data_IF_706344730300
#
_entry.id   IF_706344730300
#
_cell.length_a   1.000
_cell.length_b   1.000
_cell.length_c   1.000
_cell.angle_alpha   90.00
_cell.angle_beta   90.00
_cell.angle_gamma   90.00
#
_symmetry.space_group_name_H-M   'P 1'
#
loop_
_entity.id
_entity.type
_entity.pdbx_description
1 polymer ?
#
# COMPACT_ATOMS: atom_id res chain seq x y z
N UNK A 1 0.91 -1.48 -17.21
CA UNK A 1 -0.12 -0.08 -17.40
C UNK A 1 -1.85 -0.48 -17.80
N UNK A 2 -2.09 -0.92 -18.38
CA UNK A 2 -4.02 -0.71 -18.71
C UNK A 2 -4.01 -1.99 -17.88
N UNK A 3 -3.75 -2.93 -17.87
CA UNK A 3 -3.87 -4.30 -16.97
C UNK A 3 -4.16 -3.76 -15.52
N UNK A 4 -3.26 -3.15 -15.27
CA UNK A 4 -3.33 -2.75 -13.17
C UNK A 4 -3.99 -1.46 -12.94
N UNK A 5 -4.10 -0.74 -13.77
CA UNK A 5 -5.58 0.55 -13.71
C UNK A 5 -6.60 -0.75 -13.99
N UNK A 6 -6.99 -1.29 -15.18
CA UNK A 6 -8.19 -1.83 -14.81
C UNK A 6 -8.74 -2.33 -13.67
N UNK A 7 -7.37 -3.60 -12.94
CA UNK A 7 -7.95 -3.72 -11.80
C UNK A 7 -8.34 -3.10 -10.87
N UNK A 8 -7.12 -1.99 -10.69
CA UNK A 8 -8.34 -0.74 -9.75
C UNK A 8 -9.18 -0.39 -9.63
N UNK A 9 -9.56 -0.03 -10.75
CA UNK A 9 -10.96 0.39 -11.18
C UNK A 9 -12.07 -0.28 -11.26
N UNK A 10 -11.71 -1.95 -11.56
CA UNK A 10 -12.65 -2.98 -10.78
C UNK A 10 -12.70 -3.21 -8.78
N UNK A 11 -11.83 -2.60 -8.52
CA UNK A 11 -12.14 -2.80 -7.06
C UNK A 11 -12.71 -1.79 -6.33
N UNK A 12 -12.36 -0.88 -7.17
CA UNK A 12 -13.28 0.51 -6.99
C UNK A 12 -14.49 1.03 -7.32
N UNK A 13 -15.17 -0.16 -8.56
CA UNK A 13 -16.40 0.08 -9.03
C UNK A 13 -16.16 1.82 -9.93
N UNK A 14 -14.96 2.08 -10.15
CA UNK A 14 -14.90 3.27 -10.77
C UNK A 14 -13.62 3.72 -11.58
N UNK A 15 -13.60 3.95 -12.27
CA UNK A 15 -12.49 4.62 -12.97
C UNK A 15 -11.57 6.20 -13.18
N UNK A 16 -10.79 6.64 -13.55
CA UNK A 16 -10.11 7.91 -13.42
C UNK A 16 -10.78 8.66 -15.17
N UNK A 17 -10.98 9.50 -14.71
CA UNK A 17 -10.89 10.43 -16.25
C UNK A 17 -9.54 10.42 -16.93
N UNK A 18 -8.65 10.43 -16.41
CA UNK A 18 -7.53 10.81 -16.97
C UNK A 18 -7.25 9.57 -18.27
N UNK A 19 -6.00 10.18 -19.32
CA UNK A 19 -6.52 8.93 -20.33
C UNK A 19 -5.56 8.08 -19.73
N UNK A 20 -6.08 6.62 -20.67
CA UNK A 20 -6.08 4.85 -20.15
C UNK A 20 -4.77 5.00 -19.79
N UNK A 21 -3.31 5.32 -20.49
CA UNK A 21 -2.20 5.34 -20.67
C UNK A 21 -1.34 6.19 -19.64
N UNK A 22 -1.88 7.37 -19.01
CA UNK A 22 -1.73 8.14 -18.27
C UNK A 22 -1.41 7.45 -17.01
N UNK A 23 -0.02 7.92 -16.29
CA UNK A 23 0.37 7.58 -15.02
C UNK A 23 -0.43 7.84 -13.84
N UNK A 24 -1.06 9.16 -14.50
CA UNK A 24 -1.63 10.59 -12.96
C UNK A 24 -2.89 9.23 -13.46
N UNK A 25 -3.77 8.85 -13.72
CA UNK A 25 -5.02 7.68 -13.40
C UNK A 25 -5.10 6.53 -12.78
N UNK A 26 -3.48 6.05 -12.33
CA UNK A 26 -3.30 5.24 -11.54
C UNK A 26 -3.16 5.66 -10.40
N UNK A 27 -2.37 6.89 -10.09
CA UNK A 27 -2.22 7.71 -9.05
C UNK A 27 -3.70 7.99 -8.45
N UNK A 28 -4.87 8.55 -9.10
CA UNK A 28 -5.60 9.10 -8.93
C UNK A 28 -7.11 8.09 -8.26
N UNK A 29 -6.69 6.77 -8.82
CA UNK A 29 -7.50 5.79 -8.59
C UNK A 29 -6.65 4.72 -6.75
N UNK A 30 -5.23 5.32 -6.67
CA UNK A 30 -4.34 4.83 -5.92
C UNK A 30 -4.88 6.03 -4.17
N UNK A 31 -5.11 6.82 -4.32
CA UNK A 31 -5.52 8.32 -3.64
C UNK A 31 -6.99 7.69 -3.66
N UNK A 32 -7.39 7.69 -4.18
CA UNK A 32 -9.23 7.13 -4.07
C UNK A 32 -9.34 5.46 -3.29
N UNK A 33 -8.75 4.56 -3.66
CA UNK A 33 -8.65 3.84 -2.71
C UNK A 33 -8.06 3.52 -0.97
N UNK A 34 -7.13 4.73 -0.96
CA UNK A 34 -6.37 4.85 0.65
C UNK A 34 -7.62 5.96 1.12
N UNK A 35 -8.55 6.63 0.33
CA UNK A 35 -9.32 7.44 0.84
C UNK A 35 -10.72 6.80 1.65
N UNK A 36 -11.01 5.79 1.09
CA UNK A 36 -12.27 4.97 0.57
C UNK A 36 -13.04 4.25 1.78
N UNK A 37 -12.41 4.44 2.94
CA UNK A 37 -13.41 4.59 4.44
C UNK A 37 -12.56 5.36 5.51
N UNK A 38 -12.44 6.61 4.88
CA UNK A 38 -12.03 7.78 5.61
C UNK A 38 -10.68 7.71 6.44
N UNK A 39 -9.88 6.79 5.42
CA UNK A 39 -8.38 6.64 6.14
C UNK A 39 -8.22 5.60 7.32
N UNK A 40 -9.52 5.47 8.03
CA UNK A 40 -9.72 4.75 9.34
C UNK A 40 -9.39 2.74 9.36
N UNK A 41 -8.95 2.64 8.06
CA UNK A 41 -8.26 0.88 8.28
C UNK A 41 -7.00 0.73 7.07
N UNK A 42 -6.27 1.08 8.07
CA UNK A 42 -5.29 0.70 7.32
C UNK A 42 -5.06 -0.63 6.46
N UNK A 43 -5.36 -1.72 7.28
CA UNK A 43 -5.72 -3.29 6.56
C UNK A 43 -6.39 -3.11 5.92
N UNK A 44 -7.74 -2.46 6.06
CA UNK A 44 -8.64 -2.78 4.33
C UNK A 44 -8.31 -2.18 3.59
N UNK A 45 -7.24 -1.01 3.28
CA UNK A 45 -6.67 -0.75 1.96
C UNK A 45 -5.50 -1.53 1.56
N UNK A 46 -4.41 -2.06 2.78
CA UNK A 46 -4.07 -2.97 2.80
C UNK A 46 -4.36 -4.64 1.57
N UNK A 47 -5.47 -5.06 2.50
CA UNK A 47 -6.32 -5.82 1.90
C UNK A 47 -6.58 -5.78 0.28
N UNK A 48 -7.01 -4.41 0.34
CA UNK A 48 -7.65 -4.18 -1.24
C UNK A 48 -6.53 -4.35 -2.43
N UNK A 49 -5.42 -3.93 -2.07
CA UNK A 49 -4.48 -3.29 -2.88
C UNK A 49 -3.78 -4.96 -2.99
N UNK A 50 -3.61 -5.94 -2.27
CA UNK A 50 -3.32 -6.82 -1.66
C UNK A 50 -4.31 -7.74 -3.20
N UNK A 51 -5.72 -7.53 -3.13
CA UNK A 51 -6.53 -8.15 -3.71
C UNK A 51 -6.10 -7.72 -5.44
N UNK A 52 -5.86 -6.33 -5.75
CA UNK A 52 -5.74 -6.04 -6.99
C UNK A 52 -4.28 -6.87 -7.35
N UNK A 53 -3.27 -7.33 -6.86
CA UNK A 53 -2.41 -7.38 -7.13
C UNK A 53 -2.59 -8.93 -7.48
N UNK A 54 -3.14 -9.98 -6.28
CA UNK A 54 -3.43 -11.10 -6.77
C UNK A 54 -4.12 -11.57 -8.25
N UNK A 55 -5.60 -10.19 -7.76
CA UNK A 55 -6.03 -10.41 -9.40
C UNK A 55 -5.04 -10.40 -10.63
N UNK A 56 -4.03 -10.29 -10.79
CA UNK A 56 -3.35 -9.90 -11.83
C UNK A 56 -2.76 -10.99 -12.83
N UNK A 57 -2.62 -11.60 -11.36
CA UNK A 57 -2.74 -13.86 -12.02
C UNK A 57 -3.77 -14.19 -12.66
N UNK A 58 -3.49 -15.10 -13.45
CA UNK A 58 -4.95 -16.16 -14.02
C UNK A 58 -4.68 -17.52 -12.67
N UNK A 59 -6.32 -16.94 -12.34
CA UNK A 59 -6.76 -18.47 -11.85
C UNK A 59 -6.69 -20.23 -12.49
N UNK A 60 -5.72 -20.23 -12.76
CA UNK A 60 -5.27 -21.27 -13.60
C UNK A 60 -3.78 -21.95 -12.72
N UNK A 61 -3.76 -23.49 -12.75
CA UNK A 61 -4.54 -24.53 -12.26
C UNK A 61 -5.62 -24.12 -11.35
N UNK A 62 -6.92 -24.35 -11.24
CA UNK A 62 -8.05 -24.51 -10.60
C UNK A 62 -7.88 -24.91 -9.41
N UNK A 63 -7.07 -26.33 -9.22
CA UNK A 63 -6.74 -26.79 -7.95
C UNK A 63 -5.83 -26.03 -7.13
N UNK A 64 -6.86 -25.68 -6.14
CA UNK A 64 -6.24 -24.66 -5.19
C UNK A 64 -7.31 -24.72 -4.01
N UNK A 65 -6.54 -24.25 -2.88
CA UNK A 65 -7.37 -23.67 -1.95
C UNK A 65 -7.99 -22.35 -1.81
N UNK A 66 -9.86 -22.97 -1.47
CA UNK A 66 -10.56 -22.07 -2.06
C UNK A 66 -9.70 -20.33 -1.13
N UNK A 67 -10.23 -19.25 -2.03
CA UNK A 67 -9.07 -18.11 -1.12
C UNK A 67 -7.79 -17.66 -2.11
N UNK A 68 -7.35 -18.62 -2.47
CA UNK A 68 -6.30 -18.41 -3.41
C UNK A 68 -5.91 -18.15 -4.63
N UNK A 69 -4.79 -17.77 -5.71
CA UNK A 69 -4.88 -18.11 -7.04
C UNK A 69 -4.58 -18.74 -7.39
N UNK A 70 -4.55 -19.87 -8.11
CA UNK A 70 -3.91 -21.13 -8.69
C UNK A 70 -3.00 -20.54 -9.24
N UNK A 71 -2.63 -20.04 -9.89
CA UNK A 71 -1.09 -19.91 -10.79
C UNK A 71 -0.37 -19.33 -9.42
N UNK A 72 -0.57 -18.50 -8.46
CA UNK A 72 0.59 -18.49 -7.13
C UNK A 72 0.51 -19.40 -6.27
N UNK A 73 -0.37 -20.39 -6.26
CA UNK A 73 -0.47 -21.58 -5.26
C UNK A 73 0.33 -22.22 -5.82
N UNK A 74 0.36 -22.81 -6.79
CA UNK A 74 1.01 -23.65 -7.84
C UNK A 74 2.39 -23.26 -7.76
N UNK A 75 2.75 -22.08 -8.21
CA UNK A 75 4.33 -21.23 -8.01
C UNK A 75 5.13 -21.76 -7.07
N UNK A 76 3.77 -21.35 -5.60
CA UNK A 76 4.53 -21.42 -4.16
C UNK A 76 4.70 -22.97 -3.85
N UNK A 77 4.17 -24.15 -4.22
CA UNK A 77 4.57 -25.25 -4.42
C UNK A 77 5.45 -26.02 -4.64
N UNK A 78 5.76 -25.72 -5.93
CA UNK A 78 6.46 -25.68 -7.69
C UNK A 78 7.93 -25.55 -7.60
N UNK A 79 7.39 -24.52 -7.20
CA UNK A 79 9.22 -23.94 -7.43
C UNK A 79 9.50 -22.80 -6.35
N UNK A 80 9.09 -22.13 -5.33
CA UNK A 80 9.48 -20.92 -4.54
C UNK A 80 9.73 -21.70 -3.20
N UNK A 81 8.85 -23.26 -2.53
CA UNK A 81 9.12 -23.97 -1.56
C UNK A 81 10.60 -25.45 -1.98
N UNK A 82 10.69 -25.61 -3.18
CA UNK A 82 11.65 -26.42 -3.61
C UNK A 82 12.97 -26.03 -4.17
N UNK A 83 13.15 -24.66 -4.46
CA UNK A 83 14.38 -23.72 -5.37
C UNK A 83 14.00 -22.55 -4.38
N UNK A 84 14.28 -22.12 -3.24
CA UNK A 84 14.21 -20.50 -3.00
C UNK A 84 15.16 -19.09 -3.45
N UNK A 85 16.33 -19.89 -4.16
CA UNK A 85 17.20 -19.52 -4.69
C UNK A 85 16.69 -18.91 -6.18
N UNK A 86 16.64 -19.53 -6.81
CA UNK A 86 16.01 -19.93 -8.32
C UNK A 86 15.02 -19.00 -8.15
N UNK A 87 13.71 -19.06 -7.15
CA UNK A 87 12.53 -17.86 -7.02
C UNK A 87 12.93 -17.31 -6.77
N UNK A 88 13.76 -16.30 -5.72
CA UNK A 88 14.03 -15.18 -5.49
C UNK A 88 14.86 -14.22 -6.29
N UNK A 89 15.50 -15.25 -7.42
CA UNK A 89 16.28 -14.60 -8.87
C UNK A 89 15.57 -14.61 -10.11
N UNK A 90 14.52 -15.35 -9.79
CA UNK A 90 13.39 -15.20 -11.08
C UNK A 90 12.05 -14.14 -10.64
N UNK A 91 12.07 -14.16 -9.76
CA UNK A 91 11.63 -12.96 -8.85
C UNK A 91 11.77 -11.25 -9.04
N UNK A 92 12.91 -11.42 -8.32
CA UNK A 92 13.79 -10.12 -8.86
C UNK A 92 13.85 -9.56 -9.99
N UNK A 93 14.23 -10.97 -11.58
CA UNK A 93 14.05 -10.32 -12.58
C UNK A 93 13.14 -10.01 -12.98
N UNK A 94 11.48 -10.52 -12.82
CA UNK A 94 10.24 -10.09 -13.44
C UNK A 94 9.99 -8.80 -12.49
N UNK A 95 10.15 -8.91 -11.37
CA UNK A 95 9.68 -7.53 -10.65
C UNK A 95 10.61 -6.74 -11.63
N UNK A 96 12.14 -6.43 -11.53
CA UNK A 96 12.98 -5.49 -12.46
C UNK A 96 12.41 -4.97 -13.52
N UNK A 97 11.71 -6.23 -14.73
CA UNK A 97 10.81 -5.85 -15.64
C UNK A 97 9.61 -5.21 -15.73
N UNK A 98 8.97 -5.46 -14.57
CA UNK A 98 7.83 -4.91 -13.83
C UNK A 98 7.89 -3.42 -13.58
N UNK A 99 8.80 -3.32 -12.74
CA UNK A 99 9.60 -1.83 -12.35
C UNK A 99 9.80 -1.01 -12.34
N UNK A 100 10.38 -1.30 -14.19
CA UNK A 100 11.13 -0.19 -15.14
C UNK A 100 9.40 0.37 -15.50
N UNK A 101 8.53 -0.22 -15.73
CA UNK A 101 7.15 0.43 -16.67
C UNK A 101 6.51 1.28 -15.39
N UNK A 102 6.19 1.01 -13.84
CA UNK A 102 5.50 1.18 -12.82
C UNK A 102 5.93 2.22 -11.87
N UNK A 103 7.20 2.09 -11.74
CA UNK A 103 8.37 2.81 -10.77
C UNK A 103 9.43 3.44 -11.12
N UNK A 104 10.06 3.24 -12.36
CA UNK A 104 11.11 3.49 -13.03
C UNK A 104 12.47 2.70 -13.14
N UNK A 105 13.39 3.86 -13.55
CA UNK A 105 14.47 2.99 -13.18
C UNK A 105 15.18 1.94 -12.00
N UNK A 106 15.55 0.51 -12.57
CA UNK A 106 16.02 -0.03 -11.73
C UNK A 106 17.28 -0.94 -11.92
N UNK A 107 17.98 -0.97 -10.90
CA UNK A 107 19.49 -1.73 -10.95
C UNK A 107 18.95 -3.32 -9.76
N UNK A 108 19.85 -4.38 -10.21
CA UNK A 108 20.05 -5.37 -9.59
C UNK A 108 21.20 -5.98 -9.50
N UNK A 109 21.19 -6.29 -8.05
CA UNK A 109 22.88 -6.14 -7.28
C UNK A 109 22.21 -7.79 -6.25
N UNK A 110 23.25 -8.47 -5.56
CA UNK A 110 23.29 -8.97 -4.71
C UNK A 110 23.10 -8.79 -3.60
N UNK A 111 22.58 -9.61 -2.61
CA UNK A 111 22.54 -8.81 -1.40
C UNK A 111 23.76 -8.89 -0.40
N UNK A 112 24.59 -8.04 0.01
CA UNK A 112 25.63 -7.99 0.28
C UNK A 112 25.59 -6.98 1.86
N UNK A 113 24.45 -6.65 2.13
CA UNK A 113 24.76 -6.15 3.96
C UNK A 113 24.57 -7.12 4.85
N UNK A 114 26.23 -7.54 6.01
CA UNK A 114 25.99 -8.13 6.77
C UNK A 114 24.53 -8.76 7.45
N UNK A 115 23.48 -7.47 7.83
CA UNK A 115 22.46 -7.87 8.96
C UNK A 115 21.52 -8.64 7.73
N UNK A 116 21.43 -8.54 6.80
CA UNK A 116 19.86 -8.60 5.20
C UNK A 116 20.73 -10.01 4.85
N UNK A 117 21.74 -10.43 5.09
CA UNK A 117 22.86 -11.47 4.82
C UNK A 117 22.43 -12.71 6.19
N UNK A 118 22.39 -12.08 7.21
CA UNK A 118 22.20 -12.95 8.08
C UNK A 118 20.80 -13.29 8.71
N UNK A 119 19.64 -12.75 7.47
CA UNK A 119 18.50 -12.60 7.66
C UNK A 119 18.01 -13.90 6.49
N UNK A 120 19.00 -13.91 5.92
CA UNK A 120 18.55 -15.13 4.35
C UNK A 120 17.69 -16.20 4.98
N UNK A 121 16.88 -16.66 3.97
CA UNK A 121 16.30 -18.21 4.18
C UNK A 121 17.48 -19.18 4.09
N UNK A 122 17.13 -20.12 4.77
CA UNK A 122 18.38 -21.14 4.70
C UNK A 122 18.23 -21.88 3.55
N UNK A 123 19.31 -21.98 2.61
CA UNK A 123 19.42 -22.74 1.24
C UNK A 123 19.02 -21.54 0.59
N UNK A 124 18.86 -20.50 0.99
CA UNK A 124 18.95 -18.95 -0.04
C UNK A 124 20.06 -18.86 -1.11
N UNK A 125 21.26 -19.41 -0.56
CA UNK A 125 22.59 -18.53 -1.19
C UNK A 125 22.89 -16.72 -0.73
N UNK A 126 22.61 -16.18 -2.05
CA UNK A 126 22.93 -14.93 -2.21
C UNK A 126 21.80 -14.50 -2.35
N UNK A 127 20.81 -13.64 -1.58
CA UNK A 127 19.88 -12.96 -2.16
C UNK A 127 20.03 -12.00 -3.42
N UNK A 128 19.06 -11.13 -3.92
CA UNK A 128 18.99 -10.47 -4.77
C UNK A 128 18.28 -9.30 -4.21
N UNK A 129 18.97 -7.58 -4.37
CA UNK A 129 18.49 -6.75 -4.23
C UNK A 129 17.95 -6.16 -5.61
N UNK A 130 16.90 -5.55 -5.38
CA UNK A 130 16.69 -4.61 -6.57
C UNK A 130 16.14 -3.35 -6.03
N UNK A 131 17.00 -2.48 -6.44
CA UNK A 131 17.13 -0.90 -6.02
C UNK A 131 16.08 -0.45 -7.00
N UNK A 132 15.07 0.47 -7.24
CA UNK A 132 14.29 1.54 -7.76
C UNK A 132 15.16 2.57 -7.08
N UNK A 133 15.76 3.39 -8.51
CA UNK A 133 17.38 4.43 -7.94
C UNK A 133 15.98 5.75 -7.88
N UNK A 134 14.95 5.82 -8.35
CA UNK A 134 13.81 6.86 -8.00
C UNK A 134 12.43 6.30 -8.45
N UNK A 135 11.91 6.00 -7.16
CA UNK A 135 10.22 5.83 -7.29
C UNK A 135 9.26 6.62 -7.72
N UNK A 136 8.99 6.62 -8.68
CA UNK A 136 7.64 7.39 -9.44
C UNK A 136 6.68 7.33 -8.74
N UNK A 137 6.12 6.15 -8.12
CA UNK A 137 4.78 5.73 -7.33
C UNK A 137 5.01 7.10 -6.16
N UNK A 138 5.98 6.65 -5.20
CA UNK A 138 6.27 7.58 -4.31
C UNK A 138 6.74 9.30 -4.88
N UNK A 139 7.48 9.35 -5.66
CA UNK A 139 7.58 10.80 -6.08
C UNK A 139 6.01 11.54 -6.50
N UNK A 140 5.07 11.01 -7.33
CA UNK A 140 3.78 11.50 -7.98
C UNK A 140 2.87 11.46 -6.53
N UNK A 141 2.92 10.43 -5.67
CA UNK A 141 1.88 10.49 -4.46
C UNK A 141 1.97 11.74 -3.17
N UNK A 142 3.89 11.64 -3.18
CA UNK A 142 4.11 12.22 -2.23
C UNK A 142 3.92 11.99 -0.49
N UNK A 143 2.98 11.14 -0.31
CA UNK A 143 2.54 10.45 0.96
C UNK A 143 2.92 8.77 1.03
N UNK A 144 3.63 9.02 2.42
CA UNK A 144 4.96 7.99 3.21
C UNK A 144 3.47 6.72 3.53
N UNK A 145 2.07 7.25 4.06
CA UNK A 145 1.18 6.20 3.89
C UNK A 145 0.53 6.03 2.85
N UNK A 146 0.11 6.69 2.47
CA UNK A 146 0.13 5.80 0.71
C UNK A 146 0.97 5.02 0.67
N UNK A 147 2.43 5.36 0.30
CA UNK A 147 3.34 4.00 -0.08
C UNK A 147 3.43 2.57 0.83
N UNK A 148 3.02 2.87 2.06
CA UNK A 148 2.68 1.49 3.17
C UNK A 148 1.77 1.17 2.90
N UNK A 149 0.61 1.93 2.70
CA UNK A 149 -0.53 1.06 2.88
C UNK A 149 -1.34 0.67 1.82
N UNK A 150 -0.68 0.96 0.15
CA UNK A 150 -0.65 0.38 -1.32
C UNK A 150 0.46 0.14 -1.71
N UNK A 151 1.46 -0.09 -1.63
CA UNK A 151 2.56 -0.79 -2.17
C UNK A 151 3.62 -1.32 -1.10
N UNK A 152 3.99 -0.82 0.04
CA UNK A 152 5.12 -1.67 0.67
C UNK A 152 4.11 -3.12 1.68
N UNK A 153 3.39 -2.73 2.56
CA UNK A 153 2.84 -3.82 3.23
C UNK A 153 2.15 -4.87 2.53
N UNK A 154 0.97 -4.35 1.21
CA UNK A 154 0.24 -5.36 0.18
C UNK A 154 1.19 -5.93 -0.43
N UNK A 155 2.39 -5.81 -1.28
CA UNK A 155 3.85 -6.49 -2.04
C UNK A 155 4.37 -7.53 -1.23
N UNK A 156 4.81 -6.79 0.61
CA UNK A 156 5.37 -7.93 1.00
C UNK A 156 4.34 -9.16 1.88
N UNK A 157 3.10 -8.69 1.90
CA UNK A 157 2.03 -9.81 2.18
C UNK A 157 2.30 -10.73 0.77
N UNK A 158 2.03 -10.06 -0.53
CA UNK A 158 1.42 -11.42 -1.59
C UNK A 158 3.01 -11.86 -1.93
N UNK A 159 4.40 -11.42 -1.85
CA UNK A 159 5.03 -12.41 -1.75
C UNK A 159 5.83 -12.98 -1.10
N UNK A 160 5.34 -12.54 0.51
CA UNK A 160 5.59 -14.10 1.53
C UNK A 160 4.72 -14.62 1.68
N UNK A 161 3.21 -14.64 1.53
CA UNK A 161 2.50 -15.32 1.65
C UNK A 161 1.67 -15.75 0.57
N UNK A 162 1.77 -15.13 -0.36
CA UNK A 162 0.51 -15.81 -1.52
C UNK A 162 1.73 -15.96 -2.66
N UNK A 163 3.21 -15.85 -2.87
CA UNK A 163 3.84 -16.45 -3.62
C UNK A 163 5.24 -17.70 -3.06
N UNK A 164 5.20 -17.58 -1.24
CA UNK A 164 5.69 -17.79 -0.55
C UNK A 164 7.42 -17.82 -1.00
N UNK A 165 7.63 -16.35 -1.57
CA UNK A 165 8.95 -15.84 -1.69
C UNK A 165 9.19 -14.78 -0.38
N UNK A 166 10.16 -15.18 0.17
CA UNK A 166 11.05 -14.22 1.14
C UNK A 166 11.48 -12.72 0.56
N UNK A 167 10.39 -11.21 0.80
CA UNK A 167 10.68 -10.41 0.42
C UNK A 167 10.55 -9.24 1.52
N UNK A 168 11.69 -8.41 1.46
CA UNK A 168 11.73 -7.20 2.43
C UNK A 168 11.88 -5.59 1.60
N UNK A 169 10.80 -4.88 2.08
CA UNK A 169 10.76 -3.35 0.72
C UNK A 169 11.31 -2.56 1.69
N UNK A 170 11.96 -2.06 1.60
CA UNK A 170 12.47 -0.86 2.08
C UNK A 170 12.55 0.74 1.27
N UNK A 171 11.73 1.44 1.72
CA UNK A 171 11.54 2.74 0.78
C UNK A 171 12.73 3.95 1.43
N UNK A 172 13.08 4.52 0.88
CA UNK A 172 13.87 6.28 1.03
C UNK A 172 13.11 7.17 1.10
N UNK A 173 12.47 7.59 2.28
CA UNK A 173 11.54 8.93 1.88
C UNK A 173 12.39 10.00 1.55
N UNK A 174 13.46 10.37 1.64
CA UNK A 174 14.01 11.35 1.40
C UNK A 174 15.18 11.66 -0.37
N UNK A 175 15.15 10.42 -0.37
CA UNK A 175 15.75 10.32 -1.56
C UNK A 175 15.16 9.71 -3.25
N UNK A 176 13.83 9.13 -2.62
CA UNK A 176 12.53 8.80 -3.36
C UNK A 176 13.16 7.33 -4.15
N UNK A 177 14.33 6.54 -3.19
CA UNK A 177 15.00 5.49 -3.60
C UNK A 177 13.85 4.00 -3.15
N UNK A 178 13.83 2.76 -3.71
CA UNK A 178 12.87 2.14 -3.11
C UNK A 178 13.72 0.41 -2.91
N UNK A 179 14.34 0.09 -2.11
CA UNK A 179 14.98 -1.19 -2.51
C UNK A 179 14.01 -2.61 -1.88
N UNK A 180 13.79 -3.89 -2.51
CA UNK A 180 13.68 -4.63 -2.74
C UNK A 180 15.03 -5.79 -2.27
N UNK A 181 14.41 -6.67 -1.12
CA UNK A 181 15.61 -7.28 -0.41
C UNK A 181 14.81 -9.12 -0.84
N UNK A 182 14.99 -9.65 -2.03
CA UNK A 182 14.43 -11.16 -2.16
C UNK A 182 15.12 -11.95 -1.75
N UNK A 183 14.89 -13.04 -0.87
CA UNK A 183 15.77 -13.97 0.22
C UNK A 183 15.69 -13.31 1.48
N UNK A 184 14.94 -12.10 1.91
CA UNK A 184 15.61 -11.66 2.99
C UNK A 184 13.83 -11.65 3.69
N UNK A 185 13.23 -12.74 4.88
CA UNK A 185 12.33 -11.98 5.29
C UNK A 185 11.43 -11.10 6.01
N UNK A 186 10.79 -9.92 5.97
CA UNK A 186 10.26 -9.12 6.54
C UNK A 186 10.14 -9.29 8.80
N UNK A 187 11.00 -8.36 9.02
CA UNK A 187 11.07 -8.52 10.59
C UNK A 187 9.67 -7.82 10.85
N UNK A 188 9.09 -7.78 12.57
CA UNK A 188 7.97 -7.01 12.80
C UNK A 188 8.50 -6.09 13.43
N UNK A 189 9.82 -5.42 13.30
CA UNK A 189 10.25 -4.40 13.73
C UNK A 189 10.06 -3.42 12.71
N UNK A 190 10.29 -3.88 10.91
CA UNK A 190 10.65 -3.21 10.33
C UNK A 190 8.89 -2.94 9.70
N UNK A 191 8.28 -3.92 9.64
CA UNK A 191 7.08 -3.64 9.80
C UNK A 191 6.51 -2.25 10.46
N UNK A 192 6.75 -2.28 12.19
CA UNK A 192 6.01 -1.61 12.77
C UNK A 192 6.55 -0.05 13.03
N UNK A 193 7.85 -0.13 12.16
CA UNK A 193 8.11 1.05 11.89
C UNK A 193 8.07 1.82 10.80
N UNK A 194 7.57 1.01 9.45
CA UNK A 194 6.69 1.41 8.94
C UNK A 194 5.84 2.06 8.64
N UNK A 195 4.58 1.81 9.90
CA UNK A 195 3.50 2.09 10.02
C UNK A 195 3.87 3.31 10.58
N UNK A 196 4.92 4.09 11.63
CA UNK A 196 4.84 4.91 12.63
C UNK A 196 5.05 6.41 11.84
N UNK A 197 5.99 5.95 10.13
CA UNK A 197 6.39 7.11 9.20
C UNK A 197 5.54 8.45 9.63
N UNK A 198 6.17 9.53 9.57
CA UNK A 198 5.41 11.00 9.63
C UNK A 198 5.11 10.52 7.88
N UNK A 199 3.87 11.37 7.57
CA UNK A 199 3.33 12.02 6.25
C UNK A 199 4.32 12.77 6.02
N UNK A 200 4.59 13.22 4.52
CA UNK A 200 5.01 14.18 3.66
C UNK A 200 3.71 15.36 4.36
N UNK A 201 4.60 16.76 3.85
CA UNK A 201 3.89 17.70 4.04
C UNK A 201 3.18 17.80 3.00
N UNK A 202 2.77 17.50 1.73
CA UNK A 202 2.47 17.85 0.58
C UNK A 202 0.90 16.39 0.81
N UNK A 203 1.22 15.32 1.87
CA UNK A 203 0.36 13.79 1.88
C UNK A 203 -1.11 14.23 2.05
N UNK A 204 -1.64 13.97 1.25
CA UNK A 204 -3.68 14.45 0.97
C UNK A 204 -4.24 13.42 1.92
N UNK A 205 -3.67 12.56 2.77
CA UNK A 205 -4.46 12.24 3.69
C UNK A 205 -4.44 12.58 5.46
N UNK A 206 -3.31 13.90 5.50
CA UNK A 206 -2.79 14.63 6.48
C UNK A 206 -3.24 15.70 6.14
N UNK A 207 -3.52 16.57 5.03
CA UNK A 207 -4.70 17.48 4.56
C UNK A 207 -6.01 17.22 5.19
N UNK A 208 -6.87 16.07 4.73
CA UNK A 208 -7.99 15.47 5.13
C UNK A 208 -7.93 15.61 6.60
N UNK A 209 -6.88 14.73 7.22
CA UNK A 209 -7.18 14.37 8.78
C UNK A 209 -7.05 15.89 9.46
N UNK A 210 -6.30 17.05 8.70
CA UNK A 210 -6.29 18.18 9.14
C UNK A 210 -7.65 18.76 9.42
N UNK A 211 -8.33 18.70 8.02
CA UNK A 211 -8.94 19.58 7.82
C UNK A 211 -10.52 18.89 8.56
N UNK A 212 -10.28 17.54 9.10
CA UNK A 212 -11.03 16.76 9.83
C UNK A 212 -11.12 17.73 11.33
N UNK A 213 -10.16 17.70 11.90
CA UNK A 213 -9.60 18.40 13.24
C UNK A 213 -10.28 19.73 13.16
N UNK A 214 -9.87 20.69 12.31
CA UNK A 214 -10.64 21.41 12.04
C UNK A 214 -11.78 21.84 12.10
N UNK A 215 -12.44 20.86 11.48
CA UNK A 215 -13.93 20.86 11.81
C UNK A 215 -14.64 20.40 12.73
N UNK A 216 -14.25 19.49 13.46
CA UNK A 216 -14.06 19.48 14.64
C UNK A 216 -14.04 20.30 15.93
N UNK A 217 -12.71 20.73 15.93
CA UNK A 217 -12.75 21.96 16.81
C UNK A 217 -13.35 23.69 16.38
N UNK A 218 -13.98 23.98 15.07
CA UNK A 218 -15.38 24.38 15.32
C UNK A 218 -16.33 24.06 15.83
N UNK A 219 -17.01 22.71 15.40
CA UNK A 219 -18.50 22.56 16.20
C UNK A 219 -18.01 22.48 17.34
N UNK A 220 -16.77 22.19 18.17
CA UNK A 220 -16.88 22.29 20.07
C UNK A 220 -16.88 23.73 19.96
N UNK A 221 -16.22 24.79 19.44
CA UNK A 221 -16.49 25.99 19.59
C UNK A 221 -17.98 26.60 19.11
N UNK A 222 -18.70 26.53 18.60
CA UNK A 222 -20.10 26.23 18.07
C UNK A 222 -21.24 25.86 19.20
N UNK A 223 -20.48 25.02 19.99
CA UNK A 223 -21.30 23.89 20.74
C UNK A 223 -22.04 25.28 22.18
N UNK A 224 -21.16 26.35 22.26
CA UNK A 224 -20.51 27.05 23.42
C UNK A 224 -21.46 28.17 23.36
N UNK A 225 -22.57 28.21 22.23
CA UNK A 225 -23.57 29.44 22.15
C UNK A 225 -25.19 29.40 22.21
N UNK A 226 -25.21 27.86 22.77
CA UNK A 226 -26.66 27.76 23.40
C UNK A 226 -27.25 27.84 24.40
N UNK A 227 -26.80 29.34 24.81
CA UNK A 227 -27.35 29.35 26.18
C UNK A 227 -28.78 30.54 25.61
N UNK A 228 -29.46 29.58 26.72
CA UNK A 228 -30.75 30.01 27.15
C UNK A 228 -30.85 31.29 27.12
N UNK A 229 -31.76 32.15 26.28
CA UNK A 229 -32.60 33.77 26.58
C UNK A 229 -33.84 32.84 27.36
N UNK A 230 -33.91 33.33 28.62
CA UNK A 230 -35.10 33.23 29.21
C UNK A 230 -36.03 34.36 28.66
N UNK A 231 -37.46 33.72 28.11
CA UNK A 231 -38.59 34.80 28.22
C UNK A 231 -39.05 35.26 29.43
N UNK A 232 -39.99 36.47 29.51
CA UNK A 232 -40.76 36.69 30.60
C UNK A 232 -41.91 36.30 30.78
N UNK A 233 -42.08 35.38 31.91
CA UNK A 233 -43.47 35.08 31.77
C UNK A 233 -44.34 36.00 31.82
N UNK A 234 -45.60 35.97 30.99
CA UNK A 234 -46.95 36.53 31.10
C UNK A 234 -47.39 35.96 32.23
N UNK A 235 -48.15 37.02 33.24
CA UNK A 235 -49.47 36.09 34.05
C UNK A 235 -50.36 36.28 33.68
N UNK A 236 -51.21 35.52 33.80
CA UNK A 236 -52.70 35.44 33.75
C UNK A 236 -53.89 36.46 35.23
N UNK A 237 -53.99 37.44 34.77
CA UNK A 237 -55.63 37.78 35.63
C UNK A 237 -56.67 38.45 34.51
N UNK A 238 -57.69 38.31 33.73
CA UNK A 238 -58.58 37.30 34.77
C UNK A 238 -59.20 38.43 35.64
N UNK A 239 -60.66 38.81 34.92
CA UNK A 239 -61.59 39.93 35.79
C UNK A 239 -62.56 40.92 35.22
N UNK A 240 -63.35 40.54 34.88
CA UNK A 240 -65.26 41.26 34.96
C UNK A 240 -65.20 42.46 34.31
#
# INVERSE_FOLDING_TARGET
>A
MARFRSKLALELGRDSPQPPRAYAGITDLIAALHERDGGQAAIMVESASRRVLCSLFPNWPPLNPPGTVGLLHWFGVLFAAPFPVFSARLNAWVTWSAAQWLMGRCEVSDVDDPADVARLVAGSGRGQLLRVCRCRYLEETKCASICVNTCKMPTQAFFNEDMHVALTIVPNYETFECQFKFGVPPSADDEADAREIACFSECPSRRAARAHAALAAASALGGLQGGEVSAPRCASMGGS
#
